data_IF_141505018238
#
_entry.id   IF_141505018238
#
_cell.length_a   1.000
_cell.length_b   1.000
_cell.length_c   1.000
_cell.angle_alpha   90.00
_cell.angle_beta   90.00
_cell.angle_gamma   90.00
#
_symmetry.space_group_name_H-M   'P 1'
#
loop_
_entity.id
_entity.type
_entity.pdbx_description
1 polymer ?
#
# COMPACT_ATOMS: atom_id res chain seq x y z
N UNK A 1 3.47 -32.20 -6.45
CA UNK A 1 2.73 -33.76 -6.03
C UNK A 1 1.94 -33.14 -4.28
N UNK A 2 0.95 -33.46 -4.42
CA UNK A 2 -0.26 -33.39 -5.60
C UNK A 2 -0.94 -32.53 -4.31
N UNK A 3 -1.92 -31.77 -5.77
CA UNK A 3 -2.73 -31.00 -5.99
C UNK A 3 -4.18 -31.35 -5.09
N UNK A 4 -4.64 -30.61 -4.10
CA UNK A 4 -5.78 -31.09 -3.29
C UNK A 4 -6.99 -30.14 -3.97
N UNK A 5 -7.98 -30.55 -4.88
CA UNK A 5 -8.92 -30.13 -5.54
C UNK A 5 -9.89 -30.30 -4.49
N UNK A 6 -10.38 -29.22 -4.37
CA UNK A 6 -11.63 -29.22 -3.47
C UNK A 6 -13.02 -29.38 -4.54
N UNK A 7 -13.54 -30.12 -5.00
CA UNK A 7 -15.19 -29.80 -5.35
C UNK A 7 -16.26 -30.02 -4.16
N UNK A 8 -17.50 -29.17 -4.78
CA UNK A 8 -18.41 -29.32 -3.73
C UNK A 8 -19.38 -30.31 -4.68
N UNK A 9 -19.85 -31.48 -3.59
CA UNK A 9 -21.13 -32.13 -4.09
C UNK A 9 -22.12 -31.64 -3.85
N UNK A 10 -23.02 -31.74 -5.00
CA UNK A 10 -24.01 -31.34 -5.09
C UNK A 10 -24.93 -32.76 -5.33
N UNK A 11 -25.56 -32.43 -3.61
CA UNK A 11 -26.86 -33.54 -3.45
C UNK A 11 -28.60 -33.07 -3.87
N UNK A 12 -28.72 -33.77 -5.07
CA UNK A 12 -29.78 -33.67 -5.35
C UNK A 12 -30.97 -34.41 -4.47
N UNK A 13 -31.72 -34.00 -3.77
CA UNK A 13 -32.91 -34.09 -3.45
C UNK A 13 -34.15 -34.15 -4.11
N UNK A 14 -34.40 -35.02 -5.03
CA UNK A 14 -35.58 -35.32 -5.40
C UNK A 14 -36.82 -35.60 -4.63
N UNK A 15 -38.01 -34.55 -4.03
CA UNK A 15 -39.33 -34.66 -3.55
C UNK A 15 -40.08 -34.37 -4.51
N UNK A 16 -41.25 -35.45 -4.62
CA UNK A 16 -42.26 -35.77 -5.53
C UNK A 16 -43.62 -35.45 -4.30
N UNK A 17 -43.87 -34.54 -4.13
CA UNK A 17 -45.26 -34.00 -3.23
C UNK A 17 -46.39 -33.79 -3.80
N UNK A 18 -47.30 -34.55 -3.85
CA UNK A 18 -48.77 -34.78 -4.40
C UNK A 18 -49.50 -33.38 -4.72
N UNK A 19 -50.25 -34.10 -5.90
CA UNK A 19 -51.20 -32.57 -6.35
C UNK A 19 -52.43 -33.01 -5.07
N UNK A 20 -52.98 -31.82 -4.34
CA UNK A 20 -54.20 -31.88 -3.68
C UNK A 20 -54.75 -30.97 -4.12
N UNK A 21 -55.86 -31.39 -4.60
CA UNK A 21 -57.12 -29.86 -4.78
C UNK A 21 -57.67 -29.55 -3.43
N UNK A 22 -57.79 -28.00 -3.75
CA UNK A 22 -58.61 -27.52 -2.68
C UNK A 22 -58.98 -25.97 -3.06
N UNK A 23 -60.19 -25.55 -3.95
CA UNK A 23 -60.85 -24.43 -3.72
C UNK A 23 -60.30 -23.45 -3.67
N UNK A 24 -61.07 -22.80 -4.52
CA UNK A 24 -61.40 -20.95 -4.97
C UNK A 24 -61.95 -20.53 -3.61
N UNK A 25 -61.29 -19.68 -2.71
CA UNK A 25 -61.78 -18.65 -2.13
C UNK A 25 -61.24 -17.08 -2.24
N UNK A 26 -62.03 -15.93 -3.36
CA UNK A 26 -61.35 -14.90 -3.69
C UNK A 26 -61.33 -14.46 -2.08
N UNK A 27 -60.43 -13.56 -1.94
CA UNK A 27 -60.25 -12.52 -1.28
C UNK A 27 -58.79 -11.84 -1.32
N UNK A 28 -58.64 -10.86 -1.63
CA UNK A 28 -58.02 -9.83 -1.79
C UNK A 28 -56.66 -9.49 -0.55
N UNK A 29 -55.48 -10.16 -1.15
CA UNK A 29 -53.96 -10.32 -0.46
C UNK A 29 -53.42 -8.95 -1.49
N UNK A 30 -53.64 -7.46 -0.51
CA UNK A 30 -52.44 -6.41 -0.79
C UNK A 30 -51.75 -7.28 -0.68
N UNK A 31 -50.65 -7.33 -1.92
CA UNK A 31 -49.08 -7.16 -2.25
C UNK A 31 -48.80 -6.03 -2.08
N UNK A 32 -48.09 -5.82 -0.61
CA UNK A 32 -47.35 -4.98 0.04
C UNK A 32 -46.15 -4.98 -0.58
N UNK A 33 -45.42 -5.14 -1.42
CA UNK A 33 -44.04 -5.08 -1.90
C UNK A 33 -43.29 -3.97 -1.33
N UNK A 34 -42.74 -3.99 -0.46
CA UNK A 34 -42.18 -3.21 0.40
C UNK A 34 -40.61 -2.99 -0.25
N UNK A 35 -40.42 -2.80 -1.53
CA UNK A 35 -39.16 -1.98 -2.14
C UNK A 35 -38.09 -1.30 -0.95
N UNK A 36 -37.73 -2.36 -0.16
CA UNK A 36 -35.92 -2.23 0.77
C UNK A 36 -35.15 -0.76 -0.64
N UNK A 37 -35.62 0.08 -1.07
CA UNK A 37 -34.91 0.49 -2.11
C UNK A 37 -34.23 1.59 -0.38
N UNK A 38 -33.65 1.38 0.26
CA UNK A 38 -32.15 1.84 1.03
C UNK A 38 -31.52 2.80 -0.06
N UNK A 39 -31.23 4.13 0.67
CA UNK A 39 -30.01 5.19 0.05
C UNK A 39 -29.06 4.21 0.12
N UNK A 40 -28.34 3.84 -0.56
CA UNK A 40 -26.74 3.56 -0.79
C UNK A 40 -26.25 5.12 -0.68
N UNK A 41 -25.93 5.99 -0.01
CA UNK A 41 -25.01 6.42 0.63
C UNK A 41 -23.61 5.98 0.40
N UNK A 42 -23.54 6.24 -1.35
CA UNK A 42 -22.16 6.21 -1.63
C UNK A 42 -21.36 7.55 -0.95
N UNK A 43 -20.81 6.70 -0.08
CA UNK A 43 -19.67 7.79 0.98
C UNK A 43 -18.90 7.86 -0.10
N UNK A 44 -18.52 9.24 -0.67
CA UNK A 44 -17.52 9.70 -2.03
C UNK A 44 -16.04 9.13 -1.30
N UNK A 45 -15.43 8.45 -1.76
CA UNK A 45 -14.25 8.01 -1.15
C UNK A 45 -13.66 9.28 -2.07
N UNK A 46 -13.11 10.26 -1.42
CA UNK A 46 -11.99 11.81 -1.89
C UNK A 46 -11.33 10.60 -2.20
N UNK A 47 -10.36 10.95 -3.82
CA UNK A 47 -9.30 11.06 -4.42
C UNK A 47 -8.04 11.94 -3.58
N UNK A 48 -7.41 10.73 -3.16
CA UNK A 48 -6.06 11.61 -2.18
C UNK A 48 -5.21 12.31 -3.14
N UNK A 49 -4.81 13.90 -3.12
CA UNK A 49 -4.43 14.36 -3.97
C UNK A 49 -3.09 14.05 -3.99
N UNK A 50 -1.88 13.68 -4.94
CA UNK A 50 -0.38 13.78 -4.38
C UNK A 50 0.76 14.58 -5.27
N UNK A 51 1.15 15.16 -4.35
CA UNK A 51 1.90 16.74 -5.03
C UNK A 51 3.63 16.22 -5.79
N UNK A 52 4.27 15.99 -6.74
CA UNK A 52 5.49 15.84 -6.63
C UNK A 52 6.12 16.81 -6.27
N UNK A 53 7.35 16.34 -5.45
CA UNK A 53 8.32 16.58 -5.49
C UNK A 53 9.61 16.95 -5.68
N UNK A 54 10.75 17.86 -5.74
CA UNK A 54 11.41 17.47 -6.50
C UNK A 54 12.73 17.69 -5.74
N UNK A 55 12.70 17.29 -4.01
CA UNK A 55 14.05 16.80 -2.78
C UNK A 55 13.09 16.07 -2.01
N UNK A 56 13.95 15.04 -1.59
CA UNK A 56 13.44 14.20 -0.51
C UNK A 56 14.55 14.35 0.61
N UNK A 57 14.21 14.72 2.17
CA UNK A 57 14.62 14.85 3.27
C UNK A 57 14.32 13.25 3.84
N UNK A 58 15.79 12.89 4.33
CA UNK A 58 15.64 11.20 4.38
C UNK A 58 16.51 11.40 5.90
N UNK A 59 15.92 10.75 6.68
CA UNK A 59 17.05 10.24 8.30
C UNK A 59 17.89 9.55 7.87
N UNK A 60 19.01 9.43 7.85
CA UNK A 60 20.18 8.06 7.94
C UNK A 60 20.49 7.55 9.56
N UNK A 61 20.51 6.32 9.86
CA UNK A 61 21.08 6.13 10.88
C UNK A 61 22.32 4.96 10.63
N UNK A 62 23.44 5.61 11.30
CA UNK A 62 24.53 4.39 11.40
C UNK A 62 24.22 3.83 12.69
N UNK A 63 23.63 2.55 12.60
CA UNK A 63 23.49 1.26 13.71
C UNK A 63 24.74 1.12 14.42
N UNK A 64 25.94 0.93 14.12
CA UNK A 64 27.54 0.77 14.78
C UNK A 64 27.75 1.86 15.59
N UNK A 65 27.86 2.89 15.20
CA UNK A 65 27.90 4.55 16.49
C UNK A 65 26.78 4.67 16.50
N UNK A 66 25.52 4.53 16.65
CA UNK A 66 24.15 5.19 16.69
C UNK A 66 23.91 6.57 16.45
N UNK A 67 24.59 7.30 15.29
CA UNK A 67 24.87 8.09 14.90
C UNK A 67 23.60 8.44 13.81
N UNK A 68 22.82 9.68 14.14
CA UNK A 68 21.61 9.93 13.12
C UNK A 68 22.16 11.14 12.18
N UNK A 69 22.00 11.06 11.40
CA UNK A 69 21.92 12.25 10.46
C UNK A 69 21.28 12.33 9.23
N UNK A 70 20.91 13.99 8.89
CA UNK A 70 20.00 14.09 7.78
C UNK A 70 20.40 14.33 6.57
N UNK A 71 19.60 13.85 5.62
CA UNK A 71 20.47 13.45 4.10
C UNK A 71 19.38 14.34 3.26
N UNK A 72 19.99 15.17 2.81
CA UNK A 72 18.80 16.10 1.32
C UNK A 72 19.09 15.57 -0.02
N UNK A 73 18.31 14.81 -0.57
CA UNK A 73 18.78 14.49 -1.29
C UNK A 73 17.72 15.08 -2.82
N UNK A 74 18.25 15.97 -4.24
CA UNK A 74 16.91 15.72 -4.83
C UNK A 74 16.43 14.96 -6.11
N UNK A 75 15.63 14.73 -6.63
CA UNK A 75 15.23 13.74 -7.43
C UNK A 75 15.87 13.21 -8.38
N UNK A 76 16.26 12.28 -8.47
CA UNK A 76 17.40 11.91 -9.74
C UNK A 76 18.59 11.86 -9.92
N UNK A 77 19.37 13.05 -8.86
CA UNK A 77 20.59 12.50 -8.46
C UNK A 77 21.28 11.82 -6.84
N UNK A 78 22.51 10.95 -7.15
CA UNK A 78 22.78 10.13 -6.39
C UNK A 78 23.59 10.86 -5.22
N UNK A 79 23.18 10.87 -3.62
CA UNK A 79 23.80 10.95 -2.49
C UNK A 79 24.42 9.70 -2.07
N UNK A 80 25.17 9.97 -1.08
CA UNK A 80 26.47 8.87 -0.67
C UNK A 80 26.24 9.21 0.87
N UNK A 81 25.85 8.32 1.77
CA UNK A 81 26.08 7.79 2.74
C UNK A 81 26.86 6.68 3.42
N UNK A 82 28.01 6.76 4.27
CA UNK A 82 28.58 6.01 4.01
C UNK A 82 28.77 5.12 3.30
N UNK A 83 28.83 3.73 2.83
CA UNK A 83 28.98 3.59 1.90
C UNK A 83 27.83 3.00 0.77
N UNK A 84 26.30 3.87 1.34
CA UNK A 84 25.15 3.56 0.63
C UNK A 84 25.55 4.72 -0.79
N UNK A 85 24.82 4.89 -1.85
CA UNK A 85 24.74 5.34 -2.70
C UNK A 85 22.71 5.16 -2.76
N UNK A 86 22.37 6.10 -2.70
CA UNK A 86 20.71 6.62 -2.49
C UNK A 86 21.08 7.71 -3.57
N UNK A 87 19.56 7.28 -4.38
CA UNK A 87 18.79 7.72 -5.63
C UNK A 87 17.65 7.77 -5.17
N UNK A 88 16.93 8.98 -5.24
CA UNK A 88 15.54 9.29 -5.00
C UNK A 88 14.75 9.10 -6.56
N UNK A 89 14.24 8.06 -7.46
CA UNK A 89 13.65 8.08 -8.26
C UNK A 89 12.38 9.01 -8.31
N UNK A 90 11.53 9.46 -7.28
CA UNK A 90 10.36 9.78 -7.28
C UNK A 90 10.08 10.22 -5.65
N UNK A 91 9.59 11.47 -5.60
CA UNK A 91 8.78 11.85 -4.45
C UNK A 91 7.55 12.69 -4.46
N UNK A 92 6.93 12.44 -3.37
CA UNK A 92 5.75 13.06 -3.54
C UNK A 92 5.27 13.25 -2.75
N UNK A 93 3.97 14.05 -2.33
CA UNK A 93 3.46 14.38 -0.94
C UNK A 93 2.17 14.90 -0.72
N UNK A 94 1.14 14.72 -0.04
CA UNK A 94 -0.06 15.31 0.32
C UNK A 94 -0.02 16.93 0.34
N UNK A 95 -0.95 17.68 -0.18
CA UNK A 95 -1.33 18.87 0.17
C UNK A 95 -1.96 19.27 1.69
N UNK A 96 -1.47 20.46 2.25
CA UNK A 96 -1.70 20.98 3.41
C UNK A 96 -3.26 20.24 4.44
N UNK A 97 -3.88 20.49 3.95
CA UNK A 97 -5.41 19.84 3.31
C UNK A 97 -5.96 18.60 3.94
N UNK A 98 -4.98 17.85 3.50
CA UNK A 98 -5.06 16.50 3.51
C UNK A 98 -4.13 15.83 4.73
N UNK A 99 -4.61 14.64 5.49
CA UNK A 99 -3.78 13.98 6.41
C UNK A 99 -1.83 13.82 5.76
N UNK A 100 -1.25 14.52 6.81
CA UNK A 100 0.08 14.67 6.42
C UNK A 100 0.89 13.20 5.72
N UNK A 101 1.28 13.17 4.29
CA UNK A 101 2.13 11.74 4.27
C UNK A 101 2.74 12.44 3.09
N UNK A 102 4.23 11.46 3.24
CA UNK A 102 5.33 11.57 1.96
C UNK A 102 5.27 10.27 1.24
N UNK A 103 5.82 10.19 0.37
CA UNK A 103 6.01 8.62 -0.29
C UNK A 103 7.77 8.75 -1.38
N UNK A 104 8.14 7.97 -1.33
CA UNK A 104 9.82 8.29 -2.04
C UNK A 104 9.89 7.09 -2.53
N UNK A 105 10.02 6.72 -3.95
CA UNK A 105 10.77 5.72 -4.75
C UNK A 105 12.29 5.85 -4.27
N UNK A 106 12.73 4.98 -4.10
CA UNK A 106 14.63 5.19 -3.88
C UNK A 106 14.83 3.56 -4.52
N UNK A 107 16.39 3.93 -5.03
CA UNK A 107 17.37 2.57 -5.47
C UNK A 107 18.75 3.14 -4.27
N UNK A 108 18.52 2.15 -3.74
CA UNK A 108 20.03 1.83 -2.61
C UNK A 108 21.12 1.23 -2.72
N UNK A 109 22.50 1.38 -3.31
CA UNK A 109 23.34 0.68 -3.51
C UNK A 109 24.45 0.42 -2.69
N UNK A 110 24.88 -0.52 -2.34
CA UNK A 110 26.09 -0.38 -1.44
C UNK A 110 27.26 -0.62 -2.30
N UNK A 111 28.24 -0.05 -1.56
CA UNK A 111 29.38 0.02 -2.51
C UNK A 111 30.48 -0.54 -1.84
N UNK A 112 29.95 -0.85 -0.88
CA UNK A 112 31.10 -1.83 -0.01
C UNK A 112 32.46 -1.20 0.76
N UNK A 113 33.32 -1.93 1.49
CA UNK A 113 34.85 -1.53 1.69
C UNK A 113 35.79 -2.02 0.77
N UNK A 114 35.48 -2.75 0.29
CA UNK A 114 36.32 -3.92 -0.52
C UNK A 114 36.55 -3.70 -2.21
N UNK A 115 36.13 -2.61 -2.50
CA UNK A 115 36.45 -1.92 -3.88
C UNK A 115 35.59 -2.79 -5.17
N UNK A 116 34.67 -3.42 -4.74
CA UNK A 116 33.88 -4.72 -5.90
C UNK A 116 32.84 -3.66 -6.21
N UNK A 117 32.47 -3.79 -7.07
CA UNK A 117 31.38 -3.41 -8.08
C UNK A 117 29.72 -3.20 -7.02
N UNK A 118 29.42 -1.62 -6.88
CA UNK A 118 27.97 -1.76 -6.21
C UNK A 118 26.98 -2.69 -6.41
N UNK A 119 26.33 -3.24 -5.27
CA UNK A 119 25.25 -3.56 -5.51
C UNK A 119 24.28 -3.25 -4.71
N UNK A 120 23.05 -3.61 -5.11
CA UNK A 120 21.94 -3.09 -5.15
C UNK A 120 21.09 -4.16 -4.16
N UNK A 121 20.93 -3.08 -2.80
CA UNK A 121 20.27 -3.50 -1.66
C UNK A 121 18.72 -3.17 -1.56
N UNK A 122 18.71 -1.92 -2.40
CA UNK A 122 16.95 -1.76 -1.75
C UNK A 122 16.22 -0.94 -3.07
N UNK A 123 15.52 -1.54 -3.95
CA UNK A 123 14.67 -0.45 -4.44
C UNK A 123 13.35 -0.50 -4.31
N UNK A 124 12.14 0.49 -3.85
CA UNK A 124 11.12 0.42 -3.67
C UNK A 124 10.36 1.61 -3.05
N UNK A 125 9.33 1.85 -2.78
CA UNK A 125 8.71 2.95 -2.25
C UNK A 125 8.95 2.37 -0.38
N UNK A 126 9.58 4.16 -0.02
CA UNK A 126 8.75 4.15 1.30
C UNK A 126 7.87 5.60 1.92
N UNK A 127 7.51 5.58 2.79
CA UNK A 127 6.75 6.08 3.25
C UNK A 127 6.94 6.68 4.90
N UNK A 128 6.68 7.95 4.62
CA UNK A 128 6.99 8.63 6.41
C UNK A 128 5.91 8.27 7.29
N UNK A 129 4.89 7.45 7.08
CA UNK A 129 3.72 7.61 8.23
C UNK A 129 4.10 6.62 8.64
N UNK A 130 4.62 5.50 7.40
CA UNK A 130 5.13 3.90 8.03
C UNK A 130 6.09 3.23 7.77
N UNK A 131 7.07 3.40 8.09
CA UNK A 131 8.58 3.44 7.80
C UNK A 131 8.59 1.80 7.99
N UNK A 132 8.16 1.26 8.61
CA UNK A 132 8.18 -0.51 9.03
C UNK A 132 7.72 -1.16 7.78
N UNK A 133 6.90 -0.87 6.83
CA UNK A 133 6.14 -1.42 5.53
C UNK A 133 7.16 -1.67 4.66
N UNK A 134 8.13 -0.82 4.54
CA UNK A 134 9.06 -1.18 3.15
C UNK A 134 10.25 -0.33 3.83
N UNK A 135 11.52 -1.25 4.85
CA UNK A 135 12.95 -0.88 5.52
C UNK A 135 13.66 -1.46 4.58
N UNK A 136 14.64 -0.63 4.29
CA UNK A 136 15.97 -0.96 4.06
C UNK A 136 16.43 -2.09 5.27
N UNK A 137 17.08 -3.27 4.34
CA UNK A 137 17.51 -4.25 5.53
C UNK A 137 18.82 -4.24 5.07
N UNK A 138 19.74 -3.34 6.17
CA UNK A 138 20.91 -3.22 6.01
C UNK A 138 21.84 -3.00 7.35
N UNK A 139 22.60 -4.29 7.62
CA UNK A 139 23.53 -4.60 8.44
C UNK A 139 24.00 -3.60 8.94
N UNK A 140 24.30 -2.51 8.87
CA UNK A 140 24.72 -1.18 9.40
C UNK A 140 24.30 -0.09 9.00
N UNK A 141 23.00 0.34 8.24
CA UNK A 141 22.61 1.13 7.74
C UNK A 141 20.90 1.14 8.01
N UNK A 142 20.40 2.30 8.63
CA UNK A 142 18.85 2.08 8.58
C UNK A 142 18.56 3.28 7.65
N UNK A 143 17.52 3.91 6.71
CA UNK A 143 17.03 4.76 5.86
C UNK A 143 15.59 5.41 6.75
N UNK A 144 15.13 6.57 6.91
CA UNK A 144 13.34 7.00 6.93
C UNK A 144 13.37 7.76 6.12
N UNK A 145 12.29 8.05 5.41
CA UNK A 145 11.82 9.39 4.47
C UNK A 145 11.22 10.23 5.77
N UNK A 146 11.59 11.51 5.90
CA UNK A 146 10.78 12.86 6.68
C UNK A 146 9.90 12.91 6.04
N UNK A 147 10.97 13.67 4.86
CA UNK A 147 9.33 14.53 4.16
C UNK A 147 9.95 14.32 2.21
N UNK A 148 9.06 14.80 1.67
CA UNK A 148 9.12 14.97 0.32
C UNK A 148 8.66 16.72 -0.08
N UNK A 149 9.75 17.20 -0.85
CA UNK A 149 9.12 18.97 -1.03
C UNK A 149 9.48 19.33 -2.33
N UNK A 150 8.72 20.71 -2.65
CA UNK A 150 9.39 21.66 -3.57
C UNK A 150 10.04 22.71 -3.22
N UNK A 151 11.21 22.82 -4.16
CA UNK A 151 11.73 24.50 -3.63
C UNK A 151 10.67 25.19 -4.41
#
# INVERSE_FOLDING_TARGET
MPQVMCQPAIIWHAIHAKFGHISVWRRRTIVVAITCLGPFLADSAGAVTWIDGNKARLQALDKITARISTVEAPVGAARFYGTLEITINRCAYHPPEEPPENAAFITVRDRGYDGLAPKQVFSGWIFSSSPAVSALEHPVYDLTLLACFAD
#
